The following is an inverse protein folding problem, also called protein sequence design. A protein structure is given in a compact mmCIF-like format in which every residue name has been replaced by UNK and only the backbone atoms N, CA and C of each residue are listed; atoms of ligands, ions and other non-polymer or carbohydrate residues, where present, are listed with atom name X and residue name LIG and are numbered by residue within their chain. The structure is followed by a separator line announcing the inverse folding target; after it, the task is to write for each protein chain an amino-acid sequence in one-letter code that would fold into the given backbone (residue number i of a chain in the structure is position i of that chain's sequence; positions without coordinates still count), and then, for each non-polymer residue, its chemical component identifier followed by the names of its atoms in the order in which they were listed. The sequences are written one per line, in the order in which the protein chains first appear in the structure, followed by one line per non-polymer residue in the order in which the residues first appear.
data_IF_258824086572
#
_entry.id   IF_258824086572
#
_cell.length_a   1.000
_cell.length_b   1.000
_cell.length_c   1.000
_cell.angle_alpha   90.00
_cell.angle_beta   90.00
_cell.angle_gamma   90.00
#
_symmetry.space_group_name_H-M   'P 1'
#
loop_
_entity.id
_entity.type
_entity.pdbx_description
1 polymer ?
#
# COMPACT_ATOMS: atom_id res chain seq x y z
N UNK A 1 8.37 18.73 -53.90
CA UNK A 1 6.94 18.37 -53.07
C UNK A 1 7.84 17.29 -52.51
N UNK A 2 7.73 17.53 -51.26
CA UNK A 2 7.98 16.02 -50.05
C UNK A 2 6.05 15.66 -49.59
N UNK A 3 5.74 14.36 -49.91
CA UNK A 3 4.46 14.25 -49.30
C UNK A 3 4.56 13.96 -47.81
N UNK A 4 3.86 14.78 -47.14
CA UNK A 4 4.11 13.98 -45.75
C UNK A 4 2.85 13.33 -45.23
N UNK A 5 3.30 11.93 -44.62
CA UNK A 5 2.71 10.94 -44.31
C UNK A 5 2.02 11.63 -42.89
N UNK A 6 0.80 11.01 -42.93
CA UNK A 6 0.49 11.35 -41.81
C UNK A 6 0.77 10.48 -40.48
N UNK A 7 0.92 10.61 -39.42
CA UNK A 7 1.10 9.65 -38.18
C UNK A 7 -0.57 9.34 -37.80
N UNK A 8 -0.90 8.38 -37.48
CA UNK A 8 -1.94 8.42 -37.31
C UNK A 8 -1.96 8.50 -35.61
N UNK A 9 -1.97 9.78 -34.69
CA UNK A 9 -2.44 9.67 -33.65
C UNK A 9 -3.50 8.46 -33.02
N UNK A 10 -2.86 7.37 -32.66
CA UNK A 10 -3.81 6.15 -31.67
C UNK A 10 -3.35 6.62 -30.46
N UNK A 11 -3.93 8.22 -29.98
CA UNK A 11 -4.54 7.96 -28.52
C UNK A 11 -5.54 7.45 -28.15
N UNK A 12 -5.50 5.77 -28.11
CA UNK A 12 -6.09 4.86 -27.09
C UNK A 12 -6.15 5.54 -26.03
N UNK A 13 -6.53 7.02 -25.20
CA UNK A 13 -7.20 6.66 -23.93
C UNK A 13 -7.93 5.57 -23.89
N UNK A 14 -7.44 4.60 -23.20
CA UNK A 14 -8.35 3.85 -22.37
C UNK A 14 -8.70 4.47 -21.53
N UNK A 15 -9.83 4.94 -21.52
CA UNK A 15 -10.83 5.19 -20.56
C UNK A 15 -11.27 4.24 -19.10
N UNK A 16 -10.44 3.98 -18.45
CA UNK A 16 -10.72 2.83 -17.14
C UNK A 16 -12.49 3.05 -16.78
N UNK A 17 -12.80 2.31 -16.99
CA UNK A 17 -14.29 2.34 -16.71
C UNK A 17 -14.23 2.03 -15.47
N UNK A 18 -13.90 3.21 -13.85
CA UNK A 18 -14.47 2.71 -12.77
C UNK A 18 -15.53 1.93 -12.12
N UNK A 19 -16.20 1.97 -13.08
CA UNK A 19 -18.22 1.51 -12.74
C UNK A 19 -18.05 0.09 -12.88
N UNK A 20 -16.75 -0.88 -13.24
CA UNK A 20 -16.46 -1.82 -13.48
C UNK A 20 -15.98 -3.08 -12.13
N UNK A 21 -15.76 -1.95 -11.53
CA UNK A 21 -15.06 -2.88 -10.06
C UNK A 21 -15.97 -3.26 -9.22
N UNK A 22 -16.72 -3.97 -8.91
CA UNK A 22 -18.07 -4.28 -7.97
C UNK A 22 -17.49 -4.64 -7.00
N UNK A 23 -16.82 -4.09 -6.09
CA UNK A 23 -16.43 -4.11 -4.57
C UNK A 23 -17.72 -4.32 -3.84
N UNK A 24 -17.92 -5.11 -3.07
CA UNK A 24 -18.81 -5.11 -1.90
C UNK A 24 -17.92 -4.13 -0.63
N UNK A 25 -18.66 -4.12 0.03
CA UNK A 25 -18.49 -2.99 1.62
C UNK A 25 -17.06 -3.99 2.06
N UNK A 26 -16.94 -5.14 2.61
CA UNK A 26 -16.59 -6.49 3.10
C UNK A 26 -15.10 -6.41 2.19
N UNK A 27 -15.34 -6.94 1.17
CA UNK A 27 -14.00 -6.87 0.02
C UNK A 27 -13.12 -5.58 0.09
N UNK A 28 -14.24 -4.39 0.51
CA UNK A 28 -13.31 -2.63 0.10
C UNK A 28 -12.95 -3.04 1.72
N UNK A 29 -13.54 -3.35 2.72
CA UNK A 29 -12.74 -3.48 3.91
C UNK A 29 -11.37 -4.55 4.46
N UNK A 30 -11.57 -5.30 3.60
CA UNK A 30 -10.91 -6.02 3.51
C UNK A 30 -8.99 -5.58 2.78
N UNK A 31 -9.52 -5.33 1.36
CA UNK A 31 -8.74 -4.42 0.25
C UNK A 31 -8.05 -3.31 1.16
N UNK A 32 -8.38 -1.83 1.44
CA UNK A 32 -7.96 -1.55 2.61
C UNK A 32 -6.90 -1.36 3.89
N UNK A 33 -7.62 -2.83 4.73
CA UNK A 33 -6.28 -3.60 5.63
C UNK A 33 -4.89 -3.86 5.42
N UNK A 34 -4.90 -4.48 3.95
CA UNK A 34 -3.77 -5.11 3.45
C UNK A 34 -2.59 -3.76 4.03
N UNK A 35 -2.71 -2.81 3.24
CA UNK A 35 -1.90 -1.50 3.54
C UNK A 35 -1.79 -1.29 4.32
N UNK A 36 -2.31 -0.91 5.63
CA UNK A 36 -2.00 -1.05 7.34
C UNK A 36 -1.80 -2.00 7.64
N UNK A 37 -1.85 -3.51 8.12
CA UNK A 37 -1.63 -4.49 8.35
C UNK A 37 0.22 -4.41 7.89
N UNK A 38 0.11 -4.03 6.64
CA UNK A 38 1.70 -4.50 6.10
C UNK A 38 2.47 -3.08 6.99
N UNK A 39 2.40 -2.17 7.04
CA UNK A 39 2.71 -0.51 7.92
C UNK A 39 3.16 -1.07 9.24
N UNK A 40 1.46 -1.41 10.22
CA UNK A 40 1.39 -2.00 11.51
C UNK A 40 2.76 -2.68 11.60
N UNK A 41 2.62 -3.35 10.49
CA UNK A 41 4.06 -5.05 10.75
C UNK A 41 4.99 -4.37 10.97
N UNK A 42 5.60 -3.35 10.13
CA UNK A 42 7.05 -2.49 10.05
C UNK A 42 6.77 -1.54 11.25
N UNK A 43 6.23 -0.80 12.06
CA UNK A 43 5.92 -0.06 13.13
C UNK A 43 6.00 -0.92 14.29
N UNK A 44 5.74 -2.23 14.29
CA UNK A 44 6.31 -3.01 15.52
C UNK A 44 7.77 -3.87 15.55
N UNK A 45 8.54 -3.59 14.38
CA UNK A 45 9.86 -4.47 14.62
C UNK A 45 10.87 -4.12 14.72
N UNK A 46 11.01 -2.68 15.52
CA UNK A 46 11.62 -1.81 16.31
C UNK A 46 10.86 -1.19 17.98
N UNK A 47 11.04 -2.30 18.98
CA UNK A 47 10.09 -1.98 19.49
C UNK A 47 10.92 -0.71 20.78
N UNK A 48 11.72 -0.09 20.55
CA UNK A 48 12.80 0.70 21.31
C UNK A 48 11.83 2.39 20.97
N UNK A 49 11.09 2.64 19.87
CA UNK A 49 10.69 3.88 19.55
C UNK A 49 9.62 4.75 19.07
N UNK A 50 8.26 4.11 20.17
CA UNK A 50 7.06 4.95 19.28
C UNK A 50 6.85 5.86 19.48
N UNK A 51 7.08 6.54 18.18
CA UNK A 51 6.46 7.56 17.81
C UNK A 51 5.09 7.41 16.69
N UNK A 52 4.43 6.39 17.08
CA UNK A 52 3.06 6.13 16.77
C UNK A 52 2.12 7.13 16.19
N UNK A 53 2.26 8.68 16.15
CA UNK A 53 1.07 8.93 15.83
C UNK A 53 1.78 10.07 14.44
N UNK A 54 2.97 10.17 14.53
CA UNK A 54 3.73 10.60 12.92
C UNK A 54 3.85 9.78 11.75
N UNK A 55 3.87 8.10 12.49
CA UNK A 55 4.12 7.13 11.48
C UNK A 55 2.88 6.94 10.68
N UNK A 56 1.06 7.01 11.73
CA UNK A 56 0.13 7.22 11.43
C UNK A 56 -0.38 8.13 10.77
N UNK A 57 0.05 9.46 10.55
CA UNK A 57 -0.11 10.20 9.61
C UNK A 57 0.73 10.11 8.70
N UNK A 58 1.97 9.89 8.62
CA UNK A 58 2.48 9.76 7.25
C UNK A 58 1.95 8.44 6.27
N UNK A 59 1.29 7.29 6.73
CA UNK A 59 0.24 6.54 6.10
C UNK A 59 -0.91 6.85 5.94
N UNK A 60 -1.15 7.90 6.74
CA UNK A 60 -2.78 8.49 6.38
C UNK A 60 -2.88 9.33 5.02
N UNK A 61 -1.53 10.45 4.98
CA UNK A 61 -0.96 10.93 3.82
C UNK A 61 -0.72 10.09 2.38
N UNK A 62 0.16 9.22 2.68
CA UNK A 62 0.04 8.05 1.39
C UNK A 62 -0.97 7.61 1.08
N UNK A 63 -2.02 6.97 1.61
CA UNK A 63 -2.93 6.13 1.24
C UNK A 63 -4.12 7.55 0.79
N UNK A 64 -4.05 8.48 1.14
CA UNK A 64 -4.96 9.92 1.05
C UNK A 64 -4.10 10.11 -0.39
N UNK A 65 -3.17 10.38 -0.53
CA UNK A 65 -2.46 10.54 -1.79
C UNK A 65 -2.37 9.77 -2.98
N UNK A 66 -2.51 8.13 -2.75
CA UNK A 66 -3.01 7.13 -3.57
C UNK A 66 -3.60 7.24 -4.93
N UNK A 67 -4.79 7.77 -4.55
CA UNK A 67 -5.93 7.57 -5.50
C UNK A 67 -5.01 8.82 -6.39
N UNK A 68 -4.67 9.81 -6.48
CA UNK A 68 -3.81 11.17 -7.24
C UNK A 68 -2.95 10.16 -8.40
N UNK A 69 -1.80 9.58 -7.14
CA UNK A 69 -0.38 9.07 -7.96
C UNK A 69 -1.00 7.99 -9.08
N UNK A 70 -2.01 7.73 -8.47
CA UNK A 70 -2.40 5.48 -9.52
C UNK A 70 -3.71 6.29 -10.10
N UNK A 71 -3.80 7.26 -10.40
CA UNK A 71 -5.08 8.18 -11.04
C UNK A 71 -5.84 7.09 -12.13
N UNK A 72 -5.12 6.36 -12.58
CA UNK A 72 -5.58 5.13 -13.74
C UNK A 72 -5.89 4.33 -13.12
N UNK A 73 -6.05 3.72 -11.92
CA UNK A 73 -6.16 2.58 -11.36
C UNK A 73 -7.41 2.44 -10.78
N UNK A 74 -8.12 1.31 -11.37
CA UNK A 74 -9.74 1.53 -10.60
C UNK A 74 -9.94 0.63 -9.32
N UNK A 75 -8.51 0.30 -9.06
CA UNK A 75 -9.04 -0.69 -7.56
C UNK A 75 -8.57 0.76 -6.31
N UNK A 76 -7.29 1.12 -7.06
CA UNK A 76 -6.97 1.97 -5.81
C UNK A 76 -8.06 2.90 -5.43
N UNK A 77 -8.26 3.93 -7.09
CA UNK A 77 -9.31 4.76 -6.90
C UNK A 77 -10.53 4.27 -6.03
N UNK A 78 -11.28 3.18 -6.05
CA UNK A 78 -12.51 2.90 -5.57
C UNK A 78 -12.23 2.29 -4.03
N UNK A 79 -11.19 2.35 -4.01
CA UNK A 79 -10.82 2.11 -2.21
C UNK A 79 -10.42 3.51 -1.54
N UNK A 80 -9.72 4.56 -2.51
CA UNK A 80 -8.62 5.37 -1.53
C UNK A 80 -9.07 7.06 -2.26
N UNK A 81 -10.26 6.88 -2.74
CA UNK A 81 -10.84 8.44 -3.71
C UNK A 81 -11.29 9.12 -2.42
N UNK A 82 -11.70 10.26 -2.66
CA UNK A 82 -12.21 11.35 -1.56
C UNK A 82 -13.42 10.81 -1.67
N UNK A 83 -14.23 10.51 -2.80
CA UNK A 83 -15.61 9.80 -2.78
C UNK A 83 -16.15 8.04 -2.30
N UNK A 84 -15.01 7.16 -2.59
CA UNK A 84 -14.84 6.26 -1.81
C UNK A 84 -14.74 6.41 -0.14
N UNK A 85 -14.03 7.24 0.67
CA UNK A 85 -13.65 7.72 1.74
C UNK A 85 -14.71 7.92 2.43
N UNK A 86 -15.66 8.71 2.08
CA UNK A 86 -16.95 9.59 2.35
C UNK A 86 -17.73 8.89 2.51
N UNK A 87 -17.76 7.42 1.88
CA UNK A 87 -18.73 6.40 1.91
C UNK A 87 -19.02 5.95 4.17
N UNK A 88 -17.74 6.22 4.46
CA UNK A 88 -17.30 5.45 5.61
C UNK A 88 -17.15 4.22 5.91
N UNK A 89 -16.76 3.19 5.00
CA UNK A 89 -16.10 1.89 4.88
C UNK A 89 -14.75 1.82 5.85
N UNK A 90 -14.79 1.44 6.60
CA UNK A 90 -13.90 1.00 7.65
C UNK A 90 -12.54 -0.22 7.41
N UNK A 91 -11.00 0.05 7.13
CA UNK A 91 -10.19 -1.16 6.74
C UNK A 91 -10.57 -1.80 8.16
N UNK A 92 -10.30 -3.39 7.85
CA UNK A 92 -10.20 -4.52 8.16
C UNK A 92 -8.99 -4.38 9.11
N UNK A 93 -8.97 -4.67 10.46
CA UNK A 93 -8.03 -4.64 11.35
C UNK A 93 -7.32 -6.08 11.56
N UNK A 94 -5.61 -5.77 11.57
CA UNK A 94 -5.08 -6.96 11.70
C UNK A 94 -5.12 -7.58 12.94
N UNK A 95 -5.89 -9.14 12.85
CA UNK A 95 -6.01 -9.47 14.40
C UNK A 95 -4.54 -9.96 14.83
N UNK A 96 -4.32 -9.57 15.91
CA UNK A 96 -3.39 -10.66 16.54
C UNK A 96 -3.41 -10.87 18.16
N UNK A 97 -2.88 -11.77 18.24
CA UNK A 97 -2.93 -12.24 20.09
C UNK A 97 -1.55 -11.48 20.70
N UNK A 98 -1.81 -11.79 21.81
CA UNK A 98 -0.43 -11.86 22.41
C UNK A 98 0.32 -12.43 22.62
N UNK A 99 0.10 -13.44 21.41
CA UNK A 99 1.56 -14.68 21.34
C UNK A 99 2.25 -14.49 20.27
N UNK A 100 1.44 -13.76 19.44
CA UNK A 100 2.11 -13.08 18.05
C UNK A 100 2.92 -12.03 17.78
N UNK A 101 3.03 -11.01 19.01
CA UNK A 101 3.24 -10.26 19.30
C UNK A 101 4.82 -10.39 20.41
N UNK A 102 4.25 -11.17 21.27
CA UNK A 102 5.80 -11.87 22.22
C UNK A 102 6.78 -12.90 20.88
N UNK A 103 5.91 -13.71 20.58
CA UNK A 103 7.00 -14.39 19.66
C UNK A 103 7.39 -13.71 18.17
N UNK A 104 7.34 -12.44 17.88
CA UNK A 104 7.50 -11.72 16.92
C UNK A 104 6.81 -11.91 15.50
N UNK A 105 5.78 -12.65 15.68
CA UNK A 105 5.14 -12.86 13.81
C UNK A 105 3.91 -12.08 14.04
N UNK A 106 3.84 -10.80 13.91
CA UNK A 106 3.09 -9.35 13.54
C UNK A 106 3.65 -9.51 12.50
N UNK A 107 4.62 -9.43 11.71
CA UNK A 107 4.96 -9.32 10.22
C UNK A 107 4.83 -10.62 9.37
N UNK A 108 4.52 -12.01 9.70
CA UNK A 108 3.88 -12.91 9.45
C UNK A 108 2.13 -12.88 9.12
N UNK A 109 1.72 -12.56 10.27
CA UNK A 109 0.54 -12.42 10.22
C UNK A 109 -0.33 -11.22 9.41
N UNK A 110 0.71 -10.33 9.06
CA UNK A 110 0.37 -8.85 8.40
C UNK A 110 0.48 -9.53 7.18
N UNK A 111 2.01 -10.42 6.81
CA UNK A 111 1.48 -11.22 4.97
C UNK A 111 0.44 -12.35 5.09
N UNK A 112 -0.01 -12.85 6.01
CA UNK A 112 -1.10 -13.53 5.83
C UNK A 112 -2.17 -13.04 5.12
N UNK A 113 -2.35 -12.00 5.87
CA UNK A 113 -3.69 -10.71 5.40
C UNK A 113 -3.65 -10.26 4.75
N UNK A 114 -2.08 -9.51 3.99
CA UNK A 114 -1.81 -8.97 2.11
C UNK A 114 -1.92 -9.73 1.54
N UNK A 115 -1.97 -11.45 1.50
CA UNK A 115 -1.82 -12.45 0.55
C UNK A 115 -3.56 -12.86 0.10
N UNK A 116 -4.32 -12.60 1.52
CA UNK A 116 -5.66 -13.00 1.36
C UNK A 116 -6.24 -11.97 0.49
N UNK A 117 -5.72 -10.41 0.61
CA UNK A 117 -6.37 -9.42 0.13
C UNK A 117 -5.93 -9.42 -1.37
N UNK A 118 -4.53 -9.61 -1.88
CA UNK A 118 -4.17 -9.93 -3.08
C UNK A 118 -5.10 -10.94 -3.74
N UNK A 119 -5.00 -11.97 -3.39
CA UNK A 119 -6.40 -12.98 -3.82
C UNK A 119 -7.52 -12.95 -3.95
N UNK A 120 -7.69 -12.32 -3.25
CA UNK A 120 -9.36 -10.88 -3.50
C UNK A 120 -9.25 -9.89 -5.20
N UNK A 121 -8.15 -9.34 -4.53
CA UNK A 121 -7.76 -8.34 -5.58
C UNK A 121 -7.56 -8.83 -6.98
N UNK A 122 -7.01 -10.24 -6.76
CA UNK A 122 -6.45 -10.84 -7.95
C UNK A 122 -8.19 -11.26 -9.07
N UNK A 123 -8.90 -11.63 -8.05
CA UNK A 123 -10.33 -12.27 -8.97
C UNK A 123 -11.17 -10.52 -9.52
N UNK A 124 -10.95 -9.86 -8.74
CA UNK A 124 -11.53 -8.60 -9.57
C UNK A 124 -11.02 -7.55 -10.37
N UNK A 125 -9.57 -7.53 -10.55
CA UNK A 125 -8.63 -6.85 -11.74
C UNK A 125 -7.61 -7.74 -11.97
N UNK A 126 -7.05 -6.81 -13.24
CA UNK A 126 -6.40 -7.46 -13.99
C UNK A 126 -4.47 -7.27 -13.09
N UNK A 127 -3.56 -7.88 -14.12
CA UNK A 127 -2.56 -8.32 -13.02
C UNK A 127 -1.85 -6.95 -13.04
N UNK A 128 -1.64 -5.79 -14.02
CA UNK A 128 -1.41 -4.43 -14.24
C UNK A 128 -1.70 -3.73 -12.92
N UNK A 129 -3.34 -3.58 -12.92
CA UNK A 129 -3.77 -2.89 -11.43
C UNK A 129 -3.15 -3.82 -10.21
N UNK A 130 -3.31 -4.99 -9.78
CA UNK A 130 -3.00 -5.22 -8.59
C UNK A 130 -1.18 -5.34 -8.30
N UNK A 131 -0.64 -4.87 -9.22
CA UNK A 131 0.90 -4.78 -8.89
C UNK A 131 1.16 -3.22 -8.70
N UNK A 132 0.33 -2.38 -9.26
CA UNK A 132 0.20 -1.00 -8.69
C UNK A 132 -0.35 -1.41 -7.20
N UNK A 133 -1.32 -1.80 -6.64
CA UNK A 133 -1.78 -2.36 -5.67
C UNK A 133 -0.80 -2.57 -4.35
N UNK A 134 -0.01 -3.78 -5.15
CA UNK A 134 1.20 -3.91 -4.12
C UNK A 134 1.91 -3.03 -3.90
N UNK A 135 2.66 -1.99 -5.35
CA UNK A 135 3.31 -1.08 -4.87
C UNK A 135 2.89 0.02 -3.80
N UNK A 136 1.49 0.36 -3.92
CA UNK A 136 0.67 1.02 -2.76
C UNK A 136 1.22 0.20 -1.20
N UNK A 137 0.73 -0.57 -1.07
CA UNK A 137 1.78 -1.32 0.38
C UNK A 137 3.11 -1.05 0.40
N UNK A 138 3.92 -1.52 -0.63
CA UNK A 138 5.40 -0.94 -0.20
C UNK A 138 5.22 0.46 0.13
N UNK A 139 4.83 1.47 -0.49
CA UNK A 139 5.08 2.93 -0.48
C UNK A 139 4.22 3.31 0.94
N UNK A 140 3.42 2.49 1.30
CA UNK A 140 2.79 2.84 2.60
C UNK A 140 3.53 2.40 3.91
N UNK A 141 4.31 1.43 3.81
CA UNK A 141 5.28 0.89 4.70
C UNK A 141 6.90 1.70 4.70
N UNK A 142 7.04 2.32 3.67
CA UNK A 142 8.34 3.01 3.52
C UNK A 142 8.00 3.97 4.35
N UNK A 143 6.93 4.96 4.15
CA UNK A 143 6.36 6.62 4.28
C UNK A 143 6.58 6.35 6.19
N UNK A 144 6.16 5.03 6.38
CA UNK A 144 6.30 4.74 8.12
C UNK A 144 7.41 4.64 8.72
N UNK A 145 8.72 4.09 7.96
CA UNK A 145 9.78 4.09 8.76
C UNK A 145 10.32 4.76 8.43
N UNK A 146 9.84 5.96 7.14
CA UNK A 146 10.84 7.32 7.05
C UNK A 146 10.17 8.33 8.05
N UNK A 147 9.07 7.83 8.23
CA UNK A 147 8.51 8.66 9.34
C UNK A 147 9.13 8.24 10.95
N UNK A 148 9.26 7.44 11.27
CA UNK A 148 9.98 6.60 12.35
C UNK A 148 11.23 7.65 12.44
N UNK A 149 11.95 7.16 11.48
CA UNK A 149 14.00 8.05 11.80
C UNK A 149 13.74 9.64 11.89
N UNK A 150 12.65 10.16 11.88
CA UNK A 150 12.79 11.68 11.71
C UNK A 150 12.09 11.96 13.48
N UNK A 151 12.37 10.96 13.69
CA UNK A 151 11.77 10.71 15.51
C UNK A 151 12.92 12.18 16.34
N UNK A 152 12.18 12.63 17.26
CA UNK A 152 12.54 13.99 18.80
C UNK A 152 14.63 13.92 18.54
N UNK A 153 15.35 13.61 18.07
CA UNK A 153 16.40 13.61 18.15
C UNK A 153 17.33 14.28 16.87
N UNK A 154 17.22 14.17 15.98
CA UNK A 154 17.46 14.08 14.07
C UNK A 154 18.67 13.70 14.06
N UNK A 155 19.59 12.74 14.48
CA UNK A 155 20.83 11.99 15.05
C UNK A 155 20.77 10.97 13.59
N UNK A 156 19.71 9.68 13.84
CA UNK A 156 19.97 8.79 13.52
C UNK A 156 19.41 8.47 12.32
N UNK A 157 19.80 6.95 11.85
CA UNK A 157 19.72 6.72 10.13
C UNK A 157 18.11 6.67 10.51
N UNK A 158 17.82 7.04 8.75
CA UNK A 158 16.25 7.41 8.93
C UNK A 158 15.12 6.15 8.62
N UNK A 159 15.86 5.12 8.67
CA UNK A 159 15.41 3.55 9.08
C UNK A 159 15.77 2.53 9.43
N UNK A 160 15.57 2.06 10.32
CA UNK A 160 16.34 1.31 11.26
C UNK A 160 16.75 -0.02 10.36
N UNK A 161 17.36 -0.93 10.77
CA UNK A 161 17.99 -2.11 10.26
C UNK A 161 16.96 -3.21 10.44
N UNK A 162 15.83 -3.23 11.68
CA UNK A 162 15.22 -4.01 11.79
C UNK A 162 13.61 -3.53 10.72
N UNK A 163 14.18 -2.38 10.47
CA UNK A 163 12.87 -1.41 9.93
C UNK A 163 12.95 -1.95 8.29
N UNK A 164 14.39 -1.77 7.90
CA UNK A 164 14.55 -2.17 6.49
C UNK A 164 15.04 -3.85 5.79
N UNK A 165 15.12 -4.59 7.02
CA UNK A 165 14.54 -6.41 6.74
C UNK A 165 13.43 -6.44 6.51
N UNK A 166 12.40 -5.93 7.11
CA UNK A 166 10.44 -5.92 7.16
C UNK A 166 10.79 -5.56 6.27
N UNK A 167 11.02 -3.88 5.16
CA UNK A 167 10.81 -3.88 4.03
C UNK A 167 10.85 -4.76 3.16
N UNK A 168 12.07 -5.27 3.29
CA UNK A 168 12.81 -5.80 2.05
C UNK A 168 12.29 -7.53 2.24
N UNK A 169 11.77 -7.57 2.70
CA UNK A 169 10.36 -9.22 3.25
C UNK A 169 9.17 -8.94 2.46
N UNK A 170 8.59 -7.57 3.00
CA UNK A 170 7.77 -7.18 2.23
C UNK A 170 7.34 -7.18 0.93
N UNK A 171 8.98 -6.12 0.41
CA UNK A 171 9.26 -6.07 -1.09
C UNK A 171 9.16 -7.36 -1.96
N UNK A 172 10.14 -8.39 -1.24
CA UNK A 172 9.98 -9.61 -1.68
C UNK A 172 8.97 -10.56 -1.94
N UNK A 173 8.05 -10.28 -0.93
CA UNK A 173 7.33 -11.13 -0.93
C UNK A 173 5.93 -10.92 -2.12
N UNK A 174 5.96 -9.65 -2.13
CA UNK A 174 5.09 -8.68 -2.97
C UNK A 174 5.58 -8.74 -4.46
N UNK A 175 7.01 -9.31 -4.70
CA UNK A 175 7.49 -8.92 -6.04
C UNK A 175 7.56 -7.50 -6.49
N UNK A 176 7.77 -6.45 -5.65
CA UNK A 176 8.10 -5.39 -5.70
C UNK A 176 9.51 -5.12 -5.80
N UNK A 177 9.99 -4.64 -7.26
CA UNK A 177 11.75 -4.40 -7.14
C UNK A 177 11.85 -2.85 -7.14
N UNK A 178 12.75 -2.86 -6.45
CA UNK A 178 13.30 -1.48 -5.90
C UNK A 178 13.78 -1.27 -7.75
N UNK A 179 13.23 0.12 -7.77
CA UNK A 179 14.16 0.10 -9.34
C UNK A 179 15.39 0.90 -8.79
N UNK A 180 16.44 0.27 -9.69
CA UNK A 180 18.01 0.65 -9.75
C UNK A 180 17.97 2.38 -10.11
N UNK A 181 18.36 2.82 -8.76
CA UNK A 181 18.92 4.27 -9.15
C UNK A 181 20.10 4.33 -9.86
#
# INVERSE_FOLDING_TARGET
VRPQLPFPAIAIAMTVDLSKLELSKDERSKLMGAPLAAALAVMTVDLGVFSSAQEALALGRELAGAAQRYGDNPLIAGLFSQEALKEGIRPEKLQLNPEDVRGGRVLDRALEEVDAALELARQKADEPTVQQYCQLIVDGCVAVAEAAGKGLFGSGEKVSSEERAALDRIRTHLGVTVAAE
#
